data_IF_710418057617
#
_entry.id   IF_710418057617
#
_cell.length_a   1.000
_cell.length_b   1.000
_cell.length_c   1.000
_cell.angle_alpha   90.00
_cell.angle_beta   90.00
_cell.angle_gamma   90.00
#
_symmetry.space_group_name_H-M   'P 1'
#
loop_
_entity.id
_entity.type
_entity.pdbx_description
1 polymer ?
#
# COMPACT_ATOMS: atom_id res chain seq x y z
N UNK A 1 -0.20 9.92 16.61
CA UNK A 1 -0.51 9.28 15.30
C UNK A 1 -1.21 7.76 14.94
N UNK A 2 -1.73 7.30 14.22
CA UNK A 2 -2.57 6.23 13.92
C UNK A 2 -1.87 5.63 12.97
N UNK A 3 -1.75 4.40 12.61
CA UNK A 3 -1.56 3.59 12.03
C UNK A 3 -2.17 2.25 11.52
N UNK A 4 -2.27 1.89 10.51
CA UNK A 4 -3.03 0.58 10.01
C UNK A 4 -2.55 -0.22 9.26
N UNK A 5 -2.32 -1.50 9.60
CA UNK A 5 -1.23 -3.06 9.07
C UNK A 5 -2.78 -3.52 8.40
N UNK A 6 -2.70 -4.08 7.39
CA UNK A 6 -4.16 -4.58 6.48
C UNK A 6 -3.47 -5.85 5.79
N UNK A 7 -4.21 -6.84 5.51
CA UNK A 7 -3.98 -7.71 4.20
C UNK A 7 -5.42 -7.44 3.53
N UNK A 8 -5.16 -7.35 2.23
CA UNK A 8 -5.28 -7.46 1.23
C UNK A 8 -6.66 -8.53 0.59
N UNK A 9 -7.99 -8.43 0.46
CA UNK A 9 -8.74 -9.56 0.32
C UNK A 9 -10.08 -9.56 1.35
N UNK A 10 -9.65 -9.41 2.74
CA UNK A 10 -10.82 -8.84 3.47
C UNK A 10 -10.81 -10.21 4.33
N UNK A 11 -10.52 -11.73 3.63
CA UNK A 11 -10.93 -13.03 4.45
C UNK A 11 -9.64 -13.56 4.82
N UNK A 12 -10.02 -13.33 6.68
CA UNK A 12 -8.48 -14.12 6.83
C UNK A 12 -8.75 -15.53 7.51
N UNK A 13 -9.63 -16.23 6.57
CA UNK A 13 -9.52 -17.95 6.00
C UNK A 13 -9.29 -18.04 4.79
N UNK A 14 -8.54 -17.23 4.35
CA UNK A 14 -7.81 -17.30 2.62
C UNK A 14 -6.46 -18.30 2.65
N UNK A 15 -6.31 -19.08 3.59
CA UNK A 15 -4.50 -19.46 3.35
C UNK A 15 -4.75 -19.92 2.21
N UNK A 16 -3.49 -19.73 1.91
CA UNK A 16 -2.33 -19.97 1.07
C UNK A 16 -2.18 -18.83 -0.11
N UNK A 17 -2.48 -18.08 0.12
CA UNK A 17 -2.40 -16.67 -1.36
C UNK A 17 -1.39 -16.15 -0.52
N UNK A 18 -0.22 -15.66 -1.28
CA UNK A 18 0.32 -14.74 -0.81
C UNK A 18 -0.18 -13.22 -1.23
N UNK A 19 -0.75 -12.76 0.30
CA UNK A 19 -2.00 -11.46 -0.14
C UNK A 19 -1.03 -10.31 0.21
N UNK A 20 -1.10 -9.09 -0.64
CA UNK A 20 -0.64 -8.05 -0.35
C UNK A 20 -1.28 -7.59 0.56
N UNK A 21 0.03 -6.62 1.69
CA UNK A 21 -0.06 -5.95 2.96
C UNK A 21 -0.26 -4.66 2.52
N UNK A 22 -0.65 -4.00 3.10
CA UNK A 22 -1.10 -2.34 3.69
C UNK A 22 -0.37 -1.88 5.13
N UNK A 23 0.14 -0.79 4.73
CA UNK A 23 0.67 0.15 6.01
C UNK A 23 -0.02 1.32 5.40
N UNK A 24 -0.61 2.04 6.20
CA UNK A 24 -1.84 3.23 6.20
C UNK A 24 -1.23 4.02 7.56
N UNK A 25 -1.08 5.22 7.44
CA UNK A 25 -0.50 6.04 8.65
C UNK A 25 -0.44 7.50 8.53
N UNK A 26 -1.37 7.93 9.28
CA UNK A 26 -1.67 9.89 9.68
C UNK A 26 -0.30 10.38 9.78
N UNK A 27 0.13 11.45 9.10
CA UNK A 27 1.65 12.39 9.62
C UNK A 27 0.64 13.50 9.98
N UNK A 28 1.37 14.24 10.69
CA UNK A 28 0.74 15.56 10.99
C UNK A 28 -0.03 15.75 12.09
N UNK A 29 -0.40 17.50 12.35
CA UNK A 29 -1.43 17.25 13.44
C UNK A 29 -2.67 18.19 12.48
N UNK A 30 -3.70 18.85 13.54
CA UNK A 30 -5.13 19.51 12.76
C UNK A 30 -4.08 20.46 11.95
N UNK A 31 -5.09 20.48 11.17
CA UNK A 31 -4.44 21.21 9.71
C UNK A 31 -3.69 21.08 8.70
N UNK A 32 -2.90 20.29 9.18
CA UNK A 32 -1.59 20.21 8.36
C UNK A 32 -1.10 18.38 8.34
N UNK A 33 -2.10 17.95 8.09
CA UNK A 33 -2.49 16.70 8.11
C UNK A 33 -2.46 15.46 6.87
N UNK A 34 -1.22 14.26 6.27
CA UNK A 34 -1.42 13.89 5.61
C UNK A 34 -1.35 12.24 5.65
N UNK A 35 -2.85 11.86 4.94
CA UNK A 35 -3.48 10.23 4.78
C UNK A 35 -2.27 9.61 4.07
N UNK A 36 -1.19 8.44 4.58
CA UNK A 36 -0.34 8.45 3.39
C UNK A 36 -0.70 6.38 3.47
N UNK A 37 -1.00 5.79 2.24
CA UNK A 37 -1.80 4.53 2.06
C UNK A 37 -0.45 3.95 1.19
N UNK A 38 0.01 2.68 1.78
CA UNK A 38 1.27 2.22 1.04
C UNK A 38 0.57 0.58 1.12
N UNK A 39 1.40 -0.01 0.35
CA UNK A 39 1.50 -1.24 0.42
C UNK A 39 2.54 -1.88 0.34
N UNK A 40 2.67 -3.65 -0.10
CA UNK A 40 3.94 -4.55 -0.42
C UNK A 40 4.42 -4.63 -1.35
N UNK A 41 3.97 -3.86 -2.61
CA UNK A 41 3.92 -4.22 -3.93
C UNK A 41 4.54 -2.45 -4.19
N UNK A 42 5.06 -2.14 -5.16
CA UNK A 42 5.35 -0.99 -5.92
C UNK A 42 4.52 -0.42 -6.74
N UNK A 43 3.73 -0.89 -7.44
CA UNK A 43 2.80 -0.57 -8.32
C UNK A 43 1.33 -1.33 -8.07
N UNK A 44 0.76 -0.55 -8.91
CA UNK A 44 -1.02 -0.97 -8.79
C UNK A 44 -1.43 -1.77 -9.88
N UNK A 45 -2.62 -2.80 -9.93
CA UNK A 45 -3.12 -3.60 -10.68
C UNK A 45 -3.58 -3.20 -12.25
N UNK A 46 -3.85 -1.77 -12.00
CA UNK A 46 -4.54 -1.38 -12.81
C UNK A 46 -4.15 0.15 -13.47
N UNK A 47 -3.87 0.78 -14.15
CA UNK A 47 -3.53 2.28 -14.89
C UNK A 47 -5.07 2.98 -14.35
N UNK A 48 -6.46 2.53 -15.51
CA UNK A 48 -7.28 3.50 -15.53
C UNK A 48 -8.70 2.58 -14.70
N UNK A 49 -9.80 3.50 -14.58
CA UNK A 49 -11.19 2.73 -13.73
C UNK A 49 -11.82 1.70 -14.80
N UNK A 50 -11.50 2.01 -16.32
CA UNK A 50 -11.94 0.58 -16.41
C UNK A 50 -11.50 -0.58 -16.47
N UNK A 51 -10.08 -0.55 -16.34
CA UNK A 51 -9.15 -1.64 -16.40
C UNK A 51 -9.37 -2.43 -14.64
N UNK A 52 -9.84 -1.01 -14.01
CA UNK A 52 -9.61 -1.79 -12.49
C UNK A 52 -10.97 -1.98 -12.25
N UNK A 53 -12.32 -1.54 -12.78
CA UNK A 53 -13.61 -2.28 -12.84
C UNK A 53 -13.59 -3.69 -13.73
N UNK A 54 -12.64 -4.11 -14.30
CA UNK A 54 -12.53 -5.61 -15.36
C UNK A 54 -12.05 -6.48 -14.92
N UNK A 55 -10.59 -5.81 -13.95
CA UNK A 55 -9.97 -7.07 -13.81
C UNK A 55 -10.88 -7.43 -12.32
N UNK A 56 -11.61 -6.47 -11.27
CA UNK A 56 -12.13 -6.61 -10.10
C UNK A 56 -13.55 -7.47 -10.53
N UNK A 57 -14.11 -7.52 -12.29
CA UNK A 57 -15.49 -8.32 -12.54
C UNK A 57 -14.50 -9.12 -13.29
N UNK A 58 -13.65 -9.53 -13.26
CA UNK A 58 -13.30 -10.91 -13.90
C UNK A 58 -12.60 -12.11 -12.70
N UNK A 59 -12.92 -11.67 -11.55
CA UNK A 59 -12.33 -12.11 -10.28
C UNK A 59 -13.51 -12.48 -9.25
N UNK A 60 -14.89 -11.75 -9.66
CA UNK A 60 -15.93 -12.28 -8.68
C UNK A 60 -16.39 -13.64 -8.70
N UNK A 61 -16.48 -13.96 -7.33
CA UNK A 61 -16.68 -15.80 -7.40
C UNK A 61 -18.20 -16.10 -8.03
N UNK A 62 -17.99 -17.36 -9.01
CA UNK A 62 -19.30 -17.45 -9.70
C UNK A 62 -19.79 -18.52 -8.60
N UNK A 63 -20.65 -19.36 -9.19
CA UNK A 63 -21.62 -19.91 -8.35
C UNK A 63 -21.35 -20.84 -7.84
N UNK A 64 -19.82 -21.40 -7.72
CA UNK A 64 -19.01 -22.45 -7.31
C UNK A 64 -18.29 -21.49 -6.02
N UNK A 65 -18.36 -20.22 -5.86
CA UNK A 65 -17.63 -19.36 -4.73
C UNK A 65 -16.26 -18.98 -5.07
N UNK A 66 -15.94 -19.60 -6.75
CA UNK A 66 -14.57 -19.11 -7.28
C UNK A 66 -14.31 -18.09 -8.55
N UNK A 67 -13.54 -17.60 -8.88
CA UNK A 67 -13.63 -16.84 -9.78
C UNK A 67 -13.38 -17.74 -11.50
N UNK A 68 -14.02 -17.44 -12.24
CA UNK A 68 -13.85 -17.72 -13.73
C UNK A 68 -12.65 -17.30 -14.58
N UNK A 69 -11.50 -18.68 -14.12
CA UNK A 69 -10.13 -18.32 -14.55
C UNK A 69 -9.65 -17.96 -16.37
N UNK A 70 -10.69 -18.17 -17.02
CA UNK A 70 -10.83 -17.81 -18.37
C UNK A 70 -11.17 -16.84 -18.55
N UNK A 71 -11.95 -16.04 -17.88
CA UNK A 71 -12.38 -14.31 -17.89
C UNK A 71 -11.13 -13.70 -17.20
N UNK A 72 -10.25 -14.24 -16.29
CA UNK A 72 -9.20 -13.75 -15.88
C UNK A 72 -8.11 -13.69 -16.51
N UNK A 73 -7.89 -14.61 -17.39
CA UNK A 73 -6.97 -14.65 -18.14
C UNK A 73 -7.30 -13.91 -19.77
N UNK A 74 -8.34 -13.68 -20.11
CA UNK A 74 -9.02 -12.99 -20.70
C UNK A 74 -8.57 -11.65 -20.99
N UNK A 75 -8.92 -11.35 -19.39
CA UNK A 75 -8.84 -9.77 -19.29
C UNK A 75 -7.48 -9.47 -18.94
N UNK A 76 -6.27 -10.44 -18.52
CA UNK A 76 -4.60 -10.07 -18.43
C UNK A 76 -4.53 -9.97 -19.81
N UNK A 77 -4.71 -10.83 -20.59
CA UNK A 77 -4.74 -10.70 -22.12
C UNK A 77 -5.10 -9.72 -22.82
N UNK A 78 -6.00 -8.66 -22.78
CA UNK A 78 -6.39 -7.79 -22.90
C UNK A 78 -5.31 -6.30 -22.16
N UNK A 79 -5.44 -6.36 -21.17
CA UNK A 79 -4.32 -5.56 -20.37
C UNK A 79 -3.29 -6.27 -19.84
N UNK A 80 -1.82 -6.53 -20.01
CA UNK A 80 -0.82 -6.85 -19.84
C UNK A 80 0.25 -6.66 -18.13
N UNK A 81 -0.54 -5.14 -18.37
CA UNK A 81 -0.42 -4.23 -16.98
C UNK A 81 -0.59 -4.83 -15.86
N UNK A 82 -1.77 -5.19 -15.63
CA UNK A 82 -2.44 -6.02 -14.54
C UNK A 82 -1.50 -7.05 -14.01
N UNK A 83 -1.06 -7.81 -15.08
CA UNK A 83 -0.30 -8.54 -14.34
C UNK A 83 0.97 -7.77 -13.43
N UNK A 84 1.80 -6.78 -13.83
CA UNK A 84 3.07 -5.73 -13.15
C UNK A 84 2.69 -6.73 -11.50
N UNK A 85 1.99 -6.44 -10.80
CA UNK A 85 1.64 -6.56 -9.44
C UNK A 85 1.98 -7.82 -8.56
N UNK A 86 1.16 -9.01 -9.57
CA UNK A 86 1.00 -10.08 -9.07
C UNK A 86 2.79 -10.87 -9.34
N UNK A 87 3.41 -10.58 -10.99
CA UNK A 87 4.64 -10.81 -11.21
C UNK A 87 5.82 -9.97 -10.15
N UNK A 88 5.60 -8.93 -9.61
CA UNK A 88 6.11 -8.44 -8.47
C UNK A 88 6.51 -9.32 -7.17
N UNK A 89 5.31 -9.59 -6.85
CA UNK A 89 4.97 -10.54 -5.75
C UNK A 89 5.39 -11.94 -5.89
N UNK A 90 5.20 -12.56 -6.82
CA UNK A 90 6.08 -13.38 -7.38
C UNK A 90 6.96 -13.60 -7.27
N UNK A 91 7.89 -13.06 -7.81
CA UNK A 91 9.16 -12.74 -7.96
C UNK A 91 10.13 -11.64 -6.67
N UNK A 92 8.96 -11.49 -5.35
CA UNK A 92 9.92 -11.25 -4.02
C UNK A 92 9.16 -11.46 -3.12
N UNK A 93 9.42 -13.03 -2.46
CA UNK A 93 8.58 -13.41 -1.26
C UNK A 93 8.68 -12.11 -0.30
N UNK A 94 7.24 -12.18 0.29
CA UNK A 94 7.02 -11.07 1.28
C UNK A 94 7.54 -11.91 2.93
N UNK A 95 7.85 -10.99 3.91
CA UNK A 95 8.84 -11.21 4.87
C UNK A 95 7.80 -11.93 5.82
N UNK A 96 8.07 -13.15 7.01
CA UNK A 96 6.97 -13.39 7.85
C UNK A 96 6.28 -12.51 8.57
N UNK A 97 6.36 -11.46 8.59
CA UNK A 97 5.90 -10.37 9.41
C UNK A 97 5.44 -9.23 8.96
N UNK A 98 4.50 -8.10 9.05
CA UNK A 98 4.24 -6.93 8.71
C UNK A 98 5.81 -5.91 9.54
N UNK A 99 5.71 -5.95 10.20
CA UNK A 99 7.17 -4.99 10.43
C UNK A 99 8.23 -5.22 10.11
N UNK A 100 8.54 -6.84 8.92
CA UNK A 100 9.78 -7.05 8.07
C UNK A 100 9.40 -6.69 6.63
N UNK A 101 8.12 -5.97 6.20
CA UNK A 101 7.72 -6.07 5.02
C UNK A 101 8.18 -4.40 5.17
N UNK A 102 8.75 -4.23 3.67
CA UNK A 102 8.94 -2.50 2.84
C UNK A 102 7.54 -2.54 2.11
N UNK A 103 7.56 -1.28 2.06
CA UNK A 103 5.61 -0.78 1.75
C UNK A 103 6.00 0.22 0.39
N UNK A 104 5.34 0.56 -0.34
CA UNK A 104 5.64 1.32 -1.40
C UNK A 104 4.28 2.49 -1.25
N UNK A 105 4.26 3.45 -1.56
CA UNK A 105 3.30 4.68 -2.09
C UNK A 105 3.09 4.18 -3.40
N UNK A 106 1.95 3.63 -4.31
CA UNK A 106 1.98 3.51 -5.52
C UNK A 106 2.38 4.76 -6.76
N UNK A 107 1.30 5.93 -6.11
CA UNK A 107 0.99 7.39 -6.76
C UNK A 107 2.38 7.98 -6.29
N UNK A 108 2.20 9.03 -7.37
CA UNK A 108 3.12 9.78 -7.78
C UNK A 108 2.82 11.17 -7.11
N UNK A 109 2.85 12.11 -6.05
CA UNK A 109 2.65 12.93 -5.30
C UNK A 109 3.31 14.52 -6.07
N UNK A 110 2.92 15.29 -6.15
CA UNK A 110 3.48 15.99 -6.80
C UNK A 110 3.97 17.09 -5.00
N UNK A 111 5.17 17.10 -4.98
CA UNK A 111 5.90 18.10 -3.96
C UNK A 111 6.33 19.36 -3.70
N UNK A 112 6.14 20.32 -3.29
CA UNK A 112 6.49 21.87 -3.38
C UNK A 112 7.02 22.01 -2.16
N UNK A 113 8.36 22.73 -2.53
CA UNK A 113 9.46 23.07 -1.14
C UNK A 113 9.08 24.44 -1.21
N UNK A 114 9.54 25.05 -0.11
CA UNK A 114 9.32 26.81 0.41
C UNK A 114 9.60 27.27 -0.42
N UNK A 115 10.77 27.22 -1.55
CA UNK A 115 11.40 27.98 -3.05
C UNK A 115 10.37 27.80 -3.84
N UNK A 116 9.23 27.26 -3.74
CA UNK A 116 7.84 26.79 -5.53
C UNK A 116 8.81 25.75 -6.04
N UNK A 117 9.73 25.28 -5.72
CA UNK A 117 9.77 24.37 -6.59
C UNK A 117 9.30 23.42 -6.35
N UNK A 118 8.63 22.33 -7.57
CA UNK A 118 7.64 21.25 -7.56
C UNK A 118 8.23 19.93 -7.75
N UNK A 119 8.86 19.19 -7.88
CA UNK A 119 9.01 17.90 -7.94
C UNK A 119 7.93 16.77 -7.76
N UNK A 120 7.91 15.42 -8.82
CA UNK A 120 7.13 13.94 -7.87
C UNK A 120 7.80 13.60 -7.07
N UNK A 121 7.03 12.69 -5.97
CA UNK A 121 7.72 11.68 -5.18
C UNK A 121 6.55 10.80 -4.81
N UNK A 122 7.54 8.97 -4.86
CA UNK A 122 6.41 8.40 -4.06
C UNK A 122 7.06 8.07 -2.69
N UNK A 123 6.33 7.43 -1.67
CA UNK A 123 6.39 7.09 -0.29
C UNK A 123 6.58 6.13 -0.37
N UNK A 124 8.06 5.06 0.20
CA UNK A 124 8.78 3.92 0.79
C UNK A 124 8.98 4.27 1.72
N UNK A 125 8.27 3.34 2.76
CA UNK A 125 8.48 3.11 3.94
C UNK A 125 9.21 1.69 4.26
N UNK A 126 10.39 1.68 4.94
CA UNK A 126 11.45 0.34 5.03
C UNK A 126 11.45 0.17 6.70
N UNK A 127 11.49 -1.26 6.97
CA UNK A 127 11.49 -1.28 8.32
C UNK A 127 13.21 -0.88 8.72
N UNK A 128 13.37 -0.64 9.55
CA UNK A 128 14.90 -0.22 10.70
C UNK A 128 15.15 -1.15 11.44
N UNK A 129 16.09 -2.05 11.17
CA UNK A 129 16.85 -3.18 12.16
C UNK A 129 16.69 -4.34 11.52
N UNK A 130 17.86 -5.18 11.68
CA UNK A 130 18.04 -6.33 11.00
C UNK A 130 16.54 -7.70 11.56
N UNK A 131 15.85 -7.62 12.41
CA UNK A 131 15.19 -8.51 12.59
C UNK A 131 14.13 -8.77 11.90
N UNK A 132 13.74 -7.81 10.94
CA UNK A 132 12.32 -8.01 9.88
C UNK A 132 12.76 -8.55 8.49
N UNK A 133 14.27 -8.74 8.40
CA UNK A 133 14.66 -9.57 7.07
C UNK A 133 14.40 -11.15 7.20
N UNK A 134 13.84 -11.75 8.40
CA UNK A 134 13.55 -13.30 7.99
C UNK A 134 12.37 -13.22 6.21
N UNK A 135 12.93 -14.11 5.99
CA UNK A 135 12.23 -14.49 4.83
C UNK A 135 11.42 -15.50 5.15
N UNK A 136 9.96 -15.76 5.27
CA UNK A 136 9.08 -16.93 5.70
C UNK A 136 9.22 -18.15 5.31
N UNK A 137 9.57 -18.89 6.56
CA UNK A 137 9.32 -20.46 5.49
C UNK A 137 7.90 -20.18 4.57
N UNK A 138 7.41 -20.67 3.69
CA UNK A 138 6.67 -20.35 2.54
C UNK A 138 5.10 -20.69 3.76
N UNK A 139 4.75 -21.61 4.52
CA UNK A 139 4.18 -21.90 5.24
C UNK A 139 3.60 -20.88 6.43
N UNK A 140 4.89 -20.19 6.87
CA UNK A 140 4.63 -19.01 7.99
C UNK A 140 3.86 -17.85 7.51
N UNK A 141 4.19 -17.26 6.09
CA UNK A 141 4.14 -16.10 5.46
C UNK A 141 2.50 -16.38 5.14
N UNK A 142 1.65 -17.59 5.05
CA UNK A 142 0.23 -17.80 4.79
C UNK A 142 -0.73 -17.40 5.69
N UNK A 143 -0.52 -17.19 6.88
CA UNK A 143 -1.33 -17.76 8.16
C UNK A 143 -1.80 -16.06 8.62
N UNK A 144 -2.85 -15.27 8.07
CA UNK A 144 -3.21 -13.97 8.62
C UNK A 144 -3.23 -13.80 10.26
N UNK A 145 -3.28 -15.23 10.89
CA UNK A 145 -3.50 -15.23 12.69
C UNK A 145 -2.29 -14.62 13.21
N UNK A 146 -1.27 -15.56 12.40
CA UNK A 146 -0.09 -15.60 12.56
C UNK A 146 0.79 -14.21 12.34
N UNK A 147 0.67 -13.14 11.03
CA UNK A 147 0.48 -11.54 11.28
C UNK A 147 0.58 -11.35 12.17
N UNK A 148 -0.90 -11.29 12.86
CA UNK A 148 -1.56 -10.00 13.90
C UNK A 148 -0.91 -10.67 15.06
N UNK A 149 -0.72 -11.71 15.76
CA UNK A 149 -0.38 -12.39 16.53
C UNK A 149 1.55 -12.07 16.70
N UNK A 150 2.39 -11.94 16.06
CA UNK A 150 4.15 -11.69 15.42
C UNK A 150 4.09 -9.89 15.54
N UNK A 151 2.91 -9.37 14.95
CA UNK A 151 3.01 -7.67 15.58
C UNK A 151 2.64 -7.26 16.46
N UNK A 152 1.89 -8.09 16.98
CA UNK A 152 1.46 -7.78 18.68
C UNK A 152 2.40 -8.13 19.72
N UNK A 153 3.45 -9.08 19.50
CA UNK A 153 4.63 -10.12 20.11
C UNK A 153 5.80 -9.00 19.80
N UNK A 154 6.28 -8.14 18.27
CA UNK A 154 6.76 -7.34 18.40
C UNK A 154 6.58 -5.80 18.90
N UNK A 155 5.20 -5.38 19.33
CA UNK A 155 4.90 -4.70 19.83
C UNK A 155 5.25 -4.34 21.23
N UNK A 156 5.12 -5.20 22.16
CA UNK A 156 5.43 -5.11 23.22
C UNK A 156 6.42 -5.69 24.01
N UNK A 157 7.37 -5.86 22.92
CA UNK A 157 9.04 -6.00 22.29
C UNK A 157 9.89 -4.80 22.49
N UNK A 158 9.05 -3.27 22.02
CA UNK A 158 9.05 -2.35 21.16
C UNK A 158 9.54 -2.51 20.08
N UNK A 159 9.99 -3.05 19.71
CA UNK A 159 10.89 -3.50 18.62
C UNK A 159 10.58 -3.40 16.82
N UNK A 160 9.17 -2.74 16.66
CA UNK A 160 8.70 -1.88 15.69
C UNK A 160 8.93 -0.44 14.99
N UNK A 161 9.75 -0.61 14.05
CA UNK A 161 9.95 0.94 13.77
C UNK A 161 10.57 1.07 11.81
N UNK A 162 10.10 2.03 11.71
CA UNK A 162 10.03 2.42 10.03
C UNK A 162 10.68 3.16 9.44
N UNK A 163 11.66 3.23 8.49
CA UNK A 163 12.01 5.13 7.83
C UNK A 163 10.80 5.47 6.96
N UNK A 164 10.29 6.14 6.75
CA UNK A 164 9.61 6.93 5.83
C UNK A 164 10.27 7.72 5.01
N UNK A 165 10.41 7.09 3.37
CA UNK A 165 11.21 8.00 2.75
C UNK A 165 10.42 8.62 1.54
N UNK A 166 11.03 9.44 0.77
CA UNK A 166 10.39 10.41 -0.49
C UNK A 166 11.39 10.36 -1.46
N UNK A 167 10.85 9.24 -2.50
CA UNK A 167 11.50 8.92 -3.26
C UNK A 167 11.62 10.00 -4.71
N UNK A 168 12.59 10.64 -5.01
CA UNK A 168 12.32 11.56 -5.32
C UNK A 168 12.61 11.38 -7.52
N UNK A 169 11.43 12.02 -8.18
CA UNK A 169 11.33 11.98 -9.66
C UNK A 169 12.73 12.52 -10.35
N UNK A 170 12.98 11.16 -11.52
CA UNK A 170 13.72 11.81 -12.74
C UNK A 170 13.10 11.88 -13.73
N UNK A 171 13.58 12.67 -14.81
CA UNK A 171 13.22 12.91 -16.23
C UNK A 171 12.38 12.00 -16.73
N UNK A 172 11.38 11.31 -17.78
CA UNK A 172 10.81 10.47 -18.15
C UNK A 172 10.16 8.91 -16.98
N UNK A 173 10.24 9.26 -15.44
CA UNK A 173 9.65 8.48 -14.85
C UNK A 173 7.71 8.72 -15.23
N UNK A 174 6.89 7.40 -15.37
CA UNK A 174 5.56 7.59 -15.05
C UNK A 174 5.17 7.71 -14.05
N UNK A 175 4.80 9.36 -14.05
CA UNK A 175 3.79 9.70 -12.72
C UNK A 175 2.11 9.34 -13.04
N UNK A 176 1.61 9.13 -14.25
CA UNK A 176 0.87 9.18 -14.29
C UNK A 176 -0.19 7.56 -14.58
N UNK A 177 1.30 6.66 -14.33
CA UNK A 177 1.12 5.17 -14.60
C UNK A 177 1.44 4.24 -13.28
N UNK A 178 0.68 4.31 -12.91
CA UNK A 178 0.87 3.50 -11.37
C UNK A 178 0.86 1.89 -11.58
N UNK A 179 0.52 1.32 -12.28
CA UNK A 179 1.23 -0.12 -13.22
C UNK A 179 2.51 -0.09 -13.22
N UNK A 180 3.37 1.14 -13.58
CA UNK A 180 4.68 0.75 -13.94
C UNK A 180 5.51 1.39 -12.58
N UNK A 181 6.98 0.32 -12.21
CA UNK A 181 7.81 0.67 -11.42
C UNK A 181 8.22 1.77 -11.92
N UNK A 182 9.24 2.91 -11.28
CA UNK A 182 10.13 3.71 -11.42
C UNK A 182 11.61 2.90 -11.44
N UNK A 183 12.14 3.67 -12.51
CA UNK A 183 13.47 2.84 -12.47
C UNK A 183 14.02 2.92 -11.20
N UNK A 184 15.20 2.13 -10.81
CA UNK A 184 16.01 1.99 -9.19
C UNK A 184 15.17 2.33 -8.72
N UNK A 185 14.09 2.29 -8.07
CA UNK A 185 13.30 2.51 -6.87
C UNK A 185 14.29 2.25 -5.67
N UNK A 186 14.80 1.13 -5.56
CA UNK A 186 15.43 0.46 -4.61
C UNK A 186 16.69 1.17 -4.31
N UNK A 187 17.54 1.82 -4.82
CA UNK A 187 18.80 2.28 -5.56
C UNK A 187 18.97 3.71 -5.55
N UNK A 188 17.71 4.58 -5.98
CA UNK A 188 17.61 6.38 -6.30
C UNK A 188 17.63 6.82 -4.97
N UNK A 189 18.04 8.07 -4.97
CA UNK A 189 18.05 9.17 -3.85
C UNK A 189 16.35 9.02 -3.77
N UNK A 190 16.51 9.25 -1.89
CA UNK A 190 15.39 8.98 -1.45
C UNK A 190 15.78 10.08 -0.32
N UNK A 191 15.02 11.36 0.38
CA UNK A 191 15.25 11.65 1.13
C UNK A 191 14.15 10.98 2.41
N UNK A 192 15.16 10.90 3.53
CA UNK A 192 14.15 10.41 4.62
C UNK A 192 13.79 11.60 5.44
N UNK A 193 12.24 11.30 5.10
CA UNK A 193 11.06 12.18 6.13
C UNK A 193 10.91 12.02 7.43
N UNK A 194 10.66 10.91 8.28
CA UNK A 194 11.10 10.59 9.07
C UNK A 194 11.16 9.47 9.62
N UNK A 195 10.93 8.68 11.09
CA UNK A 195 10.73 7.35 11.61
C UNK A 195 9.32 7.25 12.22
N UNK A 196 8.47 6.41 11.48
CA UNK A 196 7.76 5.57 12.66
C UNK A 196 8.19 4.83 13.49
N UNK A 197 7.28 4.76 14.50
CA UNK A 197 7.58 4.11 15.74
C UNK A 197 6.41 3.24 16.71
N UNK A 198 5.86 2.00 16.15
CA UNK A 198 4.75 1.48 16.94
C UNK A 198 4.88 1.27 18.25
N UNK A 199 4.01 1.85 18.78
CA UNK A 199 4.26 1.79 20.74
C UNK A 199 3.25 1.17 21.35
N UNK A 200 2.07 0.74 20.35
CA UNK A 200 1.33 -0.10 21.33
C UNK A 200 -0.03 -0.35 20.50
N UNK A 201 -1.05 -0.93 20.35
CA UNK A 201 -2.21 -1.30 19.82
C UNK A 201 -3.63 -0.66 20.73
N UNK A 202 -4.26 -0.26 19.73
CA UNK A 202 -5.47 0.51 20.19
C UNK A 202 -6.51 -0.18 19.66
N UNK A 203 -7.48 -0.44 21.04
CA UNK A 203 -8.92 -1.46 20.94
C UNK A 203 -9.75 -0.96 19.93
N UNK A 204 -10.39 -1.65 18.86
CA UNK A 204 -11.20 -1.56 17.61
C UNK A 204 -12.39 -0.73 17.64
N UNK A 205 -12.97 -0.64 18.70
CA UNK A 205 -14.00 0.84 19.32
C UNK A 205 -13.29 2.37 19.02
N UNK A 206 -11.81 2.34 19.91
CA UNK A 206 -11.32 3.46 19.47
C UNK A 206 -10.51 3.76 18.08
N UNK A 207 -10.98 2.80 17.37
CA UNK A 207 -10.59 2.86 15.78
C UNK A 207 -11.76 2.99 14.68
N UNK A 208 -12.89 2.78 15.37
CA UNK A 208 -14.12 3.03 14.03
C UNK A 208 -13.96 4.14 13.89
N UNK A 209 -13.95 5.17 14.24
CA UNK A 209 -14.39 6.44 13.72
C UNK A 209 -13.08 7.08 13.27
N UNK A 210 -11.95 6.16 12.89
CA UNK A 210 -10.86 6.76 12.19
C UNK A 210 -10.69 6.08 11.15
N UNK A 211 -11.40 7.68 10.04
CA UNK A 211 -10.75 7.40 8.76
C UNK A 211 -9.55 7.93 8.55
N UNK A 212 -9.22 7.34 7.26
CA UNK A 212 -7.97 7.75 6.58
C UNK A 212 -8.17 8.09 5.18
N UNK A 213 -8.39 9.36 4.54
CA UNK A 213 -8.90 9.79 3.07
C UNK A 213 -7.47 9.90 2.16
N UNK A 214 -7.56 9.56 1.09
CA UNK A 214 -6.06 9.60 0.30
C UNK A 214 -5.94 11.06 0.20
N UNK A 215 -6.90 12.00 -0.15
CA UNK A 215 -7.26 13.48 -0.59
C UNK A 215 -6.97 14.43 0.72
N UNK A 216 -6.39 13.32 2.21
CA UNK A 216 -6.31 14.58 3.13
C UNK A 216 -4.32 14.45 2.76
N UNK A 217 -4.02 15.99 2.26
CA UNK A 217 -2.84 15.93 2.17
C UNK A 217 -2.46 17.29 2.41
N UNK A 218 -1.14 17.58 3.09
CA UNK A 218 -0.51 18.77 3.88
C UNK A 218 -0.12 19.53 2.84
N UNK A 219 -0.17 20.87 3.41
CA UNK A 219 0.20 21.68 2.51
C UNK A 219 1.69 21.45 1.89
N UNK A 220 1.91 21.99 0.65
CA UNK A 220 3.11 21.77 -0.45
C UNK A 220 2.64 20.10 -0.76
N UNK A 221 1.87 19.75 -0.67
CA UNK A 221 1.71 18.11 -1.11
C UNK A 221 0.65 18.04 -1.90
N UNK A 222 0.46 17.96 -3.43
CA UNK A 222 -0.50 17.92 -4.18
C UNK A 222 -0.82 16.10 -4.64
N UNK A 223 -2.56 16.75 -5.00
CA UNK A 223 -2.73 15.17 -5.75
C UNK A 223 -2.41 14.37 -6.80
N UNK A 224 -1.43 13.29 -6.46
CA UNK A 224 -1.35 12.79 -7.77
C UNK A 224 -2.61 12.84 -9.09
N UNK A 225 -1.74 13.17 -10.18
CA UNK A 225 -2.59 12.87 -11.61
C UNK A 225 -2.91 12.11 -12.15
N UNK A 226 -2.64 10.78 -11.62
CA UNK A 226 -3.61 9.52 -11.75
C UNK A 226 -4.78 9.21 -11.90
N UNK A 227 -5.28 8.75 -12.85
CA UNK A 227 -7.01 8.26 -12.42
C UNK A 227 -7.13 7.32 -11.47
N UNK A 228 -6.50 6.56 -10.96
CA UNK A 228 -6.78 5.60 -9.91
C UNK A 228 -6.88 6.50 -8.29
N UNK A 229 -6.03 7.30 -8.22
CA UNK A 229 -5.75 7.80 -7.50
C UNK A 229 -7.35 8.89 -7.41
N UNK A 230 -7.50 9.41 -7.94
CA UNK A 230 -9.63 10.27 -8.09
C UNK A 230 -10.22 9.25 -7.85
N UNK A 231 -10.55 7.75 -8.42
CA UNK A 231 -10.96 7.12 -8.32
C UNK A 231 -10.76 6.68 -6.77
N UNK A 232 -10.14 6.37 -5.98
CA UNK A 232 -10.03 6.11 -4.40
C UNK A 232 -10.48 6.82 -4.15
N UNK A 233 -9.91 8.48 -4.03
CA UNK A 233 -10.82 9.63 -3.07
C UNK A 233 -12.38 9.62 -3.41
N UNK A 234 -13.25 8.98 -4.28
CA UNK A 234 -14.47 8.93 -4.31
C UNK A 234 -15.32 8.09 -3.75
N UNK A 235 -14.08 6.55 -3.85
CA UNK A 235 -14.68 5.49 -2.80
C UNK A 235 -14.71 5.23 -2.03
N UNK A 236 -13.61 6.21 -1.24
CA UNK A 236 -13.07 6.50 -0.09
C UNK A 236 -14.07 7.29 0.53
N UNK A 237 -14.85 8.39 0.15
CA UNK A 237 -15.75 9.14 0.72
C UNK A 237 -17.19 7.91 0.39
N UNK A 238 -17.56 7.30 -0.58
CA UNK A 238 -18.57 6.07 -0.49
C UNK A 238 -18.38 5.52 0.95
N UNK A 239 -17.52 5.13 0.67
CA UNK A 239 -17.01 3.68 2.42
C UNK A 239 -17.50 4.22 3.33
N UNK A 240 -17.07 5.58 3.85
CA UNK A 240 -16.92 6.42 4.90
C UNK A 240 -18.88 6.64 5.44
N UNK A 241 -19.27 6.81 3.89
CA UNK A 241 -20.64 7.73 4.18
C UNK A 241 -21.79 5.98 4.45
N UNK A 242 -20.96 5.15 4.19
CA UNK A 242 -21.85 3.63 4.58
C UNK A 242 -22.25 3.10 5.77
N UNK A 243 -20.47 3.43 6.56
CA UNK A 243 -20.44 3.20 8.01
C UNK A 243 -21.06 4.32 9.13
N UNK A 244 -21.01 4.94 8.63
CA UNK A 244 -22.44 6.00 9.66
C UNK A 244 -24.01 5.29 9.09
#
# INVERSE_FOLDING_TARGET
MLARFSLDGGDPTAANIPLLRGLSFRLGSDGQRSDIFTQSAPVHFARTLDQMLAFLAARMPGPDGRPDWEKVEACSAGHPETRHQADYIAAHPLPASFAGTTYWGVHAFPATNSKGETRFIKFKVVPVGAEGRQVANEATAMRPDLLHGDLDSRIAARNIRFSVMALLDRPGDPVMDVTIRWSDEDTREALRLGTIVVTGVEPNDACDGAVFHPANLAEGIGCPPDEIFAARCAAYAISQARRR
#
